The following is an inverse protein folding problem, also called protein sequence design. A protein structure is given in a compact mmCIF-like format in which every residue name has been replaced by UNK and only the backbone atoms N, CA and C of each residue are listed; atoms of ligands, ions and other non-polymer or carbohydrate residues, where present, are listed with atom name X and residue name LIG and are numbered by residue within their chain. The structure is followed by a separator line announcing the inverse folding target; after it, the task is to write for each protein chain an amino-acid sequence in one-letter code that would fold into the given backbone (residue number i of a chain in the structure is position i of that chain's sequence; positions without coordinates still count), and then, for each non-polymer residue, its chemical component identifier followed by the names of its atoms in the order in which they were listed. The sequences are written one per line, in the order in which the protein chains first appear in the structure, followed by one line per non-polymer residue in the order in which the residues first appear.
data_IF_386796091217
#
_entry.id   IF_386796091217
#
_cell.length_a   1.000
_cell.length_b   1.000
_cell.length_c   1.000
_cell.angle_alpha   90.00
_cell.angle_beta   90.00
_cell.angle_gamma   90.00
#
_symmetry.space_group_name_H-M   'P 1'
#
loop_
_entity.id
_entity.type
_entity.pdbx_description
1 polymer ?
#
# COMPACT_ATOMS: atom_id res chain seq x y z
N UNK A 1 13.48 -15.45 2.63
CA UNK A 1 14.12 -14.97 1.91
C UNK A 1 12.84 -14.34 0.78
N UNK A 2 13.36 -12.91 0.83
CA UNK A 2 11.70 -12.02 0.38
C UNK A 2 12.55 -11.38 -0.92
N UNK A 3 12.38 -11.61 -1.87
CA UNK A 3 12.27 -10.99 -3.30
C UNK A 3 11.53 -9.70 -3.88
N UNK A 4 12.13 -8.39 -4.25
CA UNK A 4 11.81 -7.63 -4.99
C UNK A 4 11.60 -7.95 -6.43
N UNK A 5 10.13 -7.67 -6.99
CA UNK A 5 10.22 -7.60 -8.78
C UNK A 5 9.46 -7.10 -8.91
N UNK A 6 9.46 -6.27 -9.99
CA UNK A 6 8.58 -5.34 -10.58
C UNK A 6 7.77 -6.36 -12.00
N UNK A 7 6.63 -6.14 -11.26
CA UNK A 7 5.63 -6.46 -12.29
C UNK A 7 4.88 -5.23 -13.17
N UNK A 8 4.45 -5.72 -13.96
CA UNK A 8 2.99 -4.77 -14.85
C UNK A 8 1.94 -4.65 -14.35
N UNK A 9 1.10 -3.17 -14.06
CA UNK A 9 0.39 -3.01 -13.39
C UNK A 9 -0.84 -4.22 -13.55
N UNK A 10 -0.95 -4.55 -14.90
CA UNK A 10 -1.86 -5.45 -15.34
C UNK A 10 -1.53 -7.00 -14.26
N UNK A 11 -0.48 -7.67 -14.42
CA UNK A 11 -0.36 -8.76 -13.39
C UNK A 11 -0.51 -8.71 -12.15
N UNK A 12 0.22 -7.30 -11.37
CA UNK A 12 -0.38 -7.03 -10.08
C UNK A 12 -2.09 -6.84 -9.70
N UNK A 13 -2.57 -6.57 -10.58
CA UNK A 13 -4.15 -6.73 -10.83
C UNK A 13 -5.15 -8.01 -10.63
N UNK A 14 -4.07 -8.93 -11.59
CA UNK A 14 -4.77 -10.02 -11.68
C UNK A 14 -4.52 -10.69 -10.46
N UNK A 15 -3.21 -10.31 -9.66
CA UNK A 15 -2.78 -11.26 -8.09
C UNK A 15 -3.64 -10.52 -6.97
N UNK A 16 -3.99 -9.26 -6.87
CA UNK A 16 -4.62 -8.61 -6.57
C UNK A 16 -6.06 -9.25 -6.42
N UNK A 17 -6.39 -9.39 -7.59
CA UNK A 17 -7.86 -9.88 -7.77
C UNK A 17 -7.94 -11.52 -6.84
N UNK A 18 -6.93 -12.24 -7.57
CA UNK A 18 -6.88 -13.91 -6.68
C UNK A 18 -6.72 -13.50 -5.15
N UNK A 19 -5.87 -13.11 -4.55
CA UNK A 19 -5.98 -12.80 -3.04
C UNK A 19 -6.89 -12.22 -2.21
N UNK A 20 -8.59 -11.55 -3.00
CA UNK A 20 -9.72 -11.41 -2.74
C UNK A 20 -9.04 -10.63 -1.81
N UNK A 21 -10.42 -9.68 -0.55
CA UNK A 21 -10.54 -8.60 0.08
C UNK A 21 -10.44 -7.83 -0.62
N UNK A 22 -10.18 -7.29 0.14
CA UNK A 22 -9.74 -5.35 0.22
C UNK A 22 -9.16 -5.18 -1.11
N UNK A 23 -7.85 -5.84 -1.56
CA UNK A 23 -7.11 -5.72 -2.50
C UNK A 23 -7.75 -6.25 -3.83
N UNK A 24 -8.66 -7.30 -3.87
CA UNK A 24 -9.42 -7.42 -5.18
C UNK A 24 -10.00 -6.59 -5.45
N UNK A 25 -10.94 -5.99 -4.01
CA UNK A 25 -12.24 -4.57 -4.40
C UNK A 25 -11.83 -3.49 -5.30
N UNK A 26 -10.80 -3.53 -4.72
CA UNK A 26 -9.94 -1.53 -4.68
C UNK A 26 -8.28 -2.11 -6.43
N UNK A 27 -8.44 -3.51 -6.82
CA UNK A 27 -6.94 -3.69 -7.57
C UNK A 27 -7.63 -2.47 -8.42
N UNK A 28 -8.51 -1.84 -9.57
CA UNK A 28 -8.36 -1.12 -10.04
C UNK A 28 -7.71 0.50 -9.87
N UNK A 29 -8.35 0.75 -8.72
CA UNK A 29 -7.90 2.20 -8.22
C UNK A 29 -6.54 1.94 -7.43
N UNK A 30 -6.14 0.48 -6.94
CA UNK A 30 -4.39 0.84 -6.53
C UNK A 30 -3.78 1.16 -7.78
N UNK A 31 -4.10 0.42 -8.98
CA UNK A 31 -3.41 -0.01 -10.08
C UNK A 31 -3.07 0.99 -11.29
N UNK A 32 -4.32 2.13 -10.75
CA UNK A 32 -4.35 3.30 -11.84
C UNK A 32 -5.06 2.88 -12.98
N UNK A 33 -5.52 1.98 -13.14
CA UNK A 33 -6.89 1.84 -14.05
C UNK A 33 -8.07 2.47 -13.93
N UNK A 34 -8.38 2.80 -12.34
CA UNK A 34 -9.77 3.53 -12.08
C UNK A 34 -9.01 4.84 -11.08
N UNK A 35 -9.97 6.21 -11.30
CA UNK A 35 -9.49 7.27 -10.44
C UNK A 35 -10.16 6.49 -8.99
N UNK A 36 -10.77 7.61 -7.98
CA UNK A 36 -11.32 7.57 -6.81
C UNK A 36 -12.97 7.36 -7.17
N UNK A 37 -13.16 8.34 -8.37
CA UNK A 37 -14.41 8.25 -8.47
C UNK A 37 -15.24 7.01 -9.43
N UNK A 38 -14.12 6.15 -10.00
CA UNK A 38 -14.35 4.97 -10.38
C UNK A 38 -14.17 5.43 -12.08
N UNK A 39 -14.22 6.30 -12.72
CA UNK A 39 -13.90 7.13 -14.15
C UNK A 39 -12.35 6.46 -14.36
N UNK A 40 -11.92 6.31 -15.46
CA UNK A 40 -10.91 6.23 -16.26
C UNK A 40 -9.69 7.05 -15.43
N UNK A 41 -8.47 6.54 -14.75
CA UNK A 41 -7.49 7.20 -14.12
C UNK A 41 -6.37 8.11 -15.47
N UNK A 42 -6.51 9.20 -14.84
CA UNK A 42 -5.69 10.13 -16.27
C UNK A 42 -3.78 9.97 -15.23
N UNK A 43 -2.86 9.40 -15.90
CA UNK A 43 -1.30 9.16 -15.07
C UNK A 43 -1.28 10.50 -15.34
N UNK A 44 -1.35 11.40 -15.46
CA UNK A 44 -1.01 13.18 -15.27
C UNK A 44 -1.38 13.69 -14.47
N UNK A 45 -3.02 13.37 -13.73
CA UNK A 45 -3.39 13.63 -12.86
C UNK A 45 -3.08 13.54 -11.37
N UNK A 46 -2.23 11.94 -10.95
CA UNK A 46 -1.75 11.71 -9.88
C UNK A 46 -0.55 12.23 -9.40
N UNK A 47 0.43 12.97 -9.94
CA UNK A 47 1.42 14.01 -9.64
C UNK A 47 0.97 15.49 -9.03
N UNK A 48 0.11 15.90 -9.87
CA UNK A 48 -0.85 17.15 -9.45
C UNK A 48 -1.17 16.87 -8.10
N UNK A 49 -2.18 15.66 -7.90
CA UNK A 49 -2.89 15.50 -6.77
C UNK A 49 -1.70 14.76 -5.67
N UNK A 50 -0.69 14.49 -5.66
CA UNK A 50 -0.02 13.69 -4.65
C UNK A 50 1.24 15.59 -4.05
N UNK A 51 1.68 16.29 -5.19
CA UNK A 51 1.83 17.40 -4.73
C UNK A 51 0.65 18.15 -4.26
N UNK A 52 -0.62 18.29 -4.61
CA UNK A 52 -1.59 19.52 -3.77
C UNK A 52 -1.47 18.36 -2.10
N UNK A 53 -1.85 17.20 -2.22
CA UNK A 53 -1.79 16.88 -0.87
C UNK A 53 -0.90 17.05 -0.37
N UNK A 54 0.70 17.48 -0.61
CA UNK A 54 2.23 17.56 0.41
C UNK A 54 2.07 18.98 0.38
N UNK A 55 1.54 19.94 -0.39
CA UNK A 55 1.20 21.21 0.11
C UNK A 55 -0.11 21.58 0.83
N UNK A 56 -1.05 20.86 1.22
CA UNK A 56 -2.26 21.28 1.65
C UNK A 56 -2.48 21.37 3.27
N UNK A 57 -1.18 20.45 4.00
CA UNK A 57 -1.46 19.98 5.05
C UNK A 57 -0.54 20.37 6.09
N UNK A 58 -0.67 21.19 6.86
CA UNK A 58 -0.01 21.54 8.18
C UNK A 58 -0.53 20.58 9.11
N UNK A 59 -0.21 19.20 8.78
CA UNK A 59 -0.61 18.46 9.75
C UNK A 59 0.73 17.87 10.68
N UNK A 60 -0.24 18.67 12.06
CA UNK A 60 0.73 18.36 13.25
C UNK A 60 1.36 16.26 13.02
N UNK A 61 2.62 16.01 13.01
CA UNK A 61 3.97 15.45 13.38
C UNK A 61 2.75 14.27 14.36
N UNK A 62 3.31 12.79 14.24
CA UNK A 62 3.36 11.83 15.50
C UNK A 62 3.75 12.47 16.71
N UNK A 63 5.55 12.75 16.39
CA UNK A 63 5.90 13.29 17.47
C UNK A 63 5.49 14.15 17.81
N UNK A 64 4.80 15.72 17.60
CA UNK A 64 4.55 16.65 17.86
C UNK A 64 3.20 16.04 19.06
N UNK A 65 2.16 15.26 18.57
CA UNK A 65 1.48 14.95 19.07
C UNK A 65 1.35 13.94 20.62
N UNK A 66 2.89 13.20 20.05
CA UNK A 66 2.67 11.90 20.94
C UNK A 66 4.43 11.98 22.21
N UNK A 67 4.80 13.43 21.54
CA UNK A 67 6.11 13.03 22.19
C UNK A 67 7.26 12.19 22.32
N UNK A 68 7.18 11.48 21.27
CA UNK A 68 8.02 10.39 20.44
C UNK A 68 7.78 10.22 19.46
N UNK A 69 9.26 10.03 18.31
CA UNK A 69 9.08 10.22 16.56
C UNK A 69 8.45 8.60 16.60
N UNK A 70 8.23 9.02 15.38
CA UNK A 70 7.53 7.42 14.98
C UNK A 70 8.05 6.45 14.39
N UNK A 71 7.78 5.08 14.64
CA UNK A 71 8.38 4.03 14.35
C UNK A 71 9.09 3.59 12.93
N UNK A 72 10.15 3.55 12.66
CA UNK A 72 10.66 3.41 11.61
C UNK A 72 9.48 1.73 11.02
N UNK A 73 9.28 1.69 9.75
CA UNK A 73 8.94 0.40 9.02
C UNK A 73 10.06 -0.70 9.12
N UNK A 74 11.37 0.02 9.55
CA UNK A 74 12.39 -1.50 10.23
C UNK A 74 12.27 -1.77 11.56
N UNK A 75 11.42 -1.23 12.38
CA UNK A 75 11.03 -1.63 13.61
C UNK A 75 9.34 -2.25 13.44
N UNK A 76 8.79 -1.90 12.53
CA UNK A 76 7.07 -2.60 12.55
C UNK A 76 7.86 -3.66 11.83
N UNK A 77 8.64 -3.91 10.86
CA UNK A 77 8.91 -5.37 9.97
C UNK A 77 9.54 -6.10 11.21
N UNK A 78 10.25 -5.81 12.53
CA UNK A 78 10.84 -6.95 13.37
C UNK A 78 9.81 -6.64 14.50
N UNK A 79 8.77 -6.14 14.41
CA UNK A 79 7.42 -6.59 15.33
C UNK A 79 6.41 -7.22 14.78
N UNK A 80 6.21 -7.78 13.47
CA UNK A 80 5.72 -8.22 12.44
C UNK A 80 6.73 -9.84 11.87
N UNK A 81 7.86 -9.92 12.54
CA UNK A 81 8.59 -10.78 11.82
C UNK A 81 7.56 -12.37 11.74
N UNK A 82 6.53 -12.57 12.62
CA UNK A 82 6.14 -13.64 12.54
C UNK A 82 5.29 -13.78 10.99
N UNK A 83 4.22 -12.71 10.72
CA UNK A 83 4.14 -12.47 9.41
C UNK A 83 4.33 -12.93 8.20
N UNK A 84 5.84 -12.95 8.10
CA UNK A 84 6.52 -13.46 7.02
C UNK A 84 7.14 -14.43 6.93
N UNK A 85 6.77 -15.54 8.86
CA UNK A 85 7.01 -16.74 8.22
C UNK A 85 6.64 -17.45 7.32
N UNK A 86 7.12 -18.80 7.19
CA UNK A 86 5.45 -19.66 6.49
C UNK A 86 5.14 -20.18 7.69
N UNK A 87 3.53 -20.63 7.41
CA UNK A 87 2.70 -21.01 8.02
C UNK A 87 3.02 -22.44 8.14
N UNK A 88 3.11 -23.04 9.32
CA UNK A 88 3.19 -24.74 9.52
C UNK A 88 2.26 -24.79 8.58
N UNK A 89 2.35 -26.14 7.88
CA UNK A 89 0.87 -26.98 7.05
C UNK A 89 0.10 -27.63 8.59
N UNK A 90 -1.16 -27.46 8.74
CA UNK A 90 -2.22 -27.75 9.85
C UNK A 90 -1.84 -29.00 9.55
N UNK A 91 -1.70 -29.40 11.06
CA UNK A 91 -1.31 -31.26 10.80
C UNK A 91 -2.96 -31.90 10.60
N UNK A 92 -2.65 -32.63 9.25
CA UNK A 92 -3.71 -33.63 9.32
C UNK A 92 -4.54 -34.46 10.10
#
# INVERSE_FOLDING_TARGET
MIRLEVVTAHEAREANRAQGGFAAENADKLLGFADYSGSAADPGAWEAAAEEAASSVDMATAEEVTGRPAHTFADQARDHVDDFRRAEPEPS
#
